data_IF_789707228401
#
_entry.id   IF_789707228401
#
_cell.length_a   1.000
_cell.length_b   1.000
_cell.length_c   1.000
_cell.angle_alpha   90.00
_cell.angle_beta   90.00
_cell.angle_gamma   90.00
#
_symmetry.space_group_name_H-M   'P 1'
#
loop_
_entity.id
_entity.type
_entity.pdbx_description
1 polymer ?
#
# COMPACT_ATOMS: atom_id res chain seq x y z
N UNK A 1 16.35 28.01 -27.17
CA UNK A 1 15.02 27.81 -26.55
C UNK A 1 15.37 26.61 -25.81
N UNK A 2 14.65 26.14 -24.52
CA UNK A 2 13.42 26.66 -24.10
C UNK A 2 12.95 25.65 -22.74
N UNK A 3 13.31 26.14 -21.87
CA UNK A 3 12.12 25.70 -20.69
C UNK A 3 12.04 27.31 -20.12
N UNK A 4 10.76 28.08 -20.16
CA UNK A 4 10.54 29.00 -19.51
C UNK A 4 10.41 29.25 -17.66
N UNK A 5 10.32 27.85 -17.55
CA UNK A 5 9.58 28.03 -15.79
C UNK A 5 9.65 26.19 -16.11
N UNK A 6 10.25 25.76 -14.22
CA UNK A 6 10.60 24.32 -14.03
C UNK A 6 9.84 24.24 -12.84
N UNK A 7 8.27 23.35 -13.58
CA UNK A 7 7.47 23.30 -12.41
C UNK A 7 8.26 22.01 -11.12
N UNK A 8 8.96 22.15 -10.13
CA UNK A 8 9.30 20.89 -9.05
C UNK A 8 8.43 20.31 -8.06
N UNK A 9 8.48 19.00 -8.25
CA UNK A 9 7.55 18.19 -7.41
C UNK A 9 8.12 18.79 -5.38
N UNK A 10 9.29 18.80 -5.30
CA UNK A 10 9.56 18.72 -3.95
C UNK A 10 10.94 19.88 -4.02
N UNK A 11 11.36 20.42 -3.01
CA UNK A 11 12.17 21.24 -2.60
C UNK A 11 13.18 20.59 -3.32
N UNK A 12 13.84 19.66 -2.78
CA UNK A 12 15.24 19.13 -3.07
C UNK A 12 15.39 18.93 -4.94
N UNK A 13 14.31 19.23 -5.58
CA UNK A 13 14.35 19.29 -7.36
C UNK A 13 14.60 20.33 -7.49
N UNK A 14 14.20 21.60 -6.70
CA UNK A 14 14.75 23.05 -7.06
C UNK A 14 15.80 23.46 -6.60
N UNK A 15 16.64 22.69 -5.82
CA UNK A 15 17.87 22.56 -5.30
C UNK A 15 19.33 21.90 -6.36
N UNK A 16 18.22 21.05 -7.04
CA UNK A 16 18.96 20.36 -7.96
C UNK A 16 18.94 21.19 -9.54
N UNK A 17 18.08 21.64 -10.28
CA UNK A 17 18.09 22.55 -10.62
C UNK A 17 18.70 23.70 -10.93
N UNK A 18 18.56 24.15 -9.71
CA UNK A 18 19.62 25.73 -9.52
C UNK A 18 20.58 25.63 -9.51
N UNK A 19 21.36 23.93 -9.09
CA UNK A 19 22.94 23.30 -9.48
C UNK A 19 23.35 23.35 -10.81
N UNK A 20 22.27 23.31 -11.94
CA UNK A 20 22.53 23.00 -12.84
C UNK A 20 22.47 24.57 -13.71
N UNK A 21 22.22 25.45 -12.89
CA UNK A 21 22.21 27.25 -13.89
C UNK A 21 20.80 27.87 -14.05
N UNK A 22 19.53 26.74 -13.56
CA UNK A 22 18.46 27.41 -13.72
C UNK A 22 18.46 28.57 -12.65
N UNK A 23 17.94 29.90 -13.11
CA UNK A 23 17.70 30.74 -12.63
C UNK A 23 16.46 31.04 -11.70
N UNK A 24 16.74 31.28 -10.35
CA UNK A 24 15.80 31.43 -8.90
C UNK A 24 14.68 31.62 -9.09
N UNK A 25 14.44 32.62 -10.11
CA UNK A 25 12.67 32.97 -10.11
C UNK A 25 11.98 32.20 -11.33
N UNK A 26 12.88 31.02 -12.20
CA UNK A 26 12.15 30.17 -13.29
C UNK A 26 11.81 28.82 -13.01
N UNK A 27 11.72 28.50 -11.47
CA UNK A 27 11.11 27.44 -10.70
C UNK A 27 10.40 27.94 -9.53
N UNK A 28 9.04 26.62 -9.47
CA UNK A 28 8.63 26.99 -8.40
C UNK A 28 8.11 25.73 -7.62
N UNK A 29 7.89 25.18 -6.18
CA UNK A 29 7.65 23.60 -6.10
C UNK A 29 6.05 23.93 -5.86
N UNK A 30 5.81 22.53 -6.95
CA UNK A 30 4.08 23.11 -7.11
C UNK A 30 3.41 21.46 -6.45
N UNK A 31 4.45 21.08 -5.49
CA UNK A 31 3.75 19.40 -4.97
C UNK A 31 3.77 18.38 -6.03
N UNK A 32 2.99 17.45 -5.82
CA UNK A 32 3.49 16.08 -6.42
C UNK A 32 1.68 15.89 -7.29
N UNK A 33 1.92 16.05 -8.33
CA UNK A 33 0.09 15.81 -8.97
C UNK A 33 -0.16 14.31 -8.69
N UNK A 34 0.65 13.33 -8.42
CA UNK A 34 -0.09 12.17 -7.60
C UNK A 34 -0.50 12.30 -6.34
N UNK A 35 -0.34 13.14 -5.85
CA UNK A 35 -1.51 13.80 -4.57
C UNK A 35 -2.79 14.12 -5.04
N UNK A 36 -2.94 14.85 -5.92
CA UNK A 36 -4.07 15.57 -6.52
C UNK A 36 -5.28 14.33 -6.46
N UNK A 37 -4.85 13.41 -6.59
CA UNK A 37 -6.05 12.37 -6.90
C UNK A 37 -7.24 12.39 -6.11
N UNK A 38 -8.64 12.63 -6.75
CA UNK A 38 -9.82 12.68 -5.87
C UNK A 38 -9.73 11.23 -6.22
N UNK A 39 -10.40 10.42 -4.83
CA UNK A 39 -11.00 9.47 -4.27
C UNK A 39 -11.97 9.03 -5.10
N UNK A 40 -12.40 8.24 -5.60
CA UNK A 40 -13.41 7.67 -6.33
C UNK A 40 -15.19 7.72 -5.60
N UNK A 41 -16.13 8.14 -6.32
CA UNK A 41 -17.30 8.26 -5.53
C UNK A 41 -17.79 7.22 -5.26
N UNK A 42 -18.29 6.57 -4.21
CA UNK A 42 -19.01 5.82 -4.07
C UNK A 42 -17.87 4.51 -2.79
N UNK A 43 -16.51 5.05 -3.04
CA UNK A 43 -15.64 4.50 -2.19
C UNK A 43 -15.89 3.88 -0.43
N UNK A 44 -16.63 4.57 -0.27
CA UNK A 44 -16.85 4.26 1.26
C UNK A 44 -18.26 3.17 1.20
N UNK A 45 -19.03 3.32 0.52
CA UNK A 45 -20.05 2.55 -0.29
C UNK A 45 -19.52 0.88 -0.26
N UNK A 46 -18.78 0.81 -1.08
CA UNK A 46 -17.94 -0.21 -1.80
C UNK A 46 -16.94 -0.78 -0.50
N UNK A 47 -16.35 -0.14 0.28
CA UNK A 47 -15.61 -0.66 1.47
C UNK A 47 -16.35 -1.45 2.29
N UNK A 48 -17.68 -0.59 2.77
CA UNK A 48 -18.71 -1.14 3.68
C UNK A 48 -19.02 -2.15 3.64
N UNK A 49 -19.62 -2.91 1.94
CA UNK A 49 -19.84 -3.76 1.24
C UNK A 49 -19.00 -5.15 1.36
N UNK A 50 -17.63 -4.55 1.31
CA UNK A 50 -16.74 -5.61 0.99
C UNK A 50 -16.25 -5.98 2.82
N UNK A 51 -16.60 -4.83 3.43
CA UNK A 51 -16.30 -5.42 5.12
C UNK A 51 -17.54 -6.19 5.26
N UNK A 52 -18.50 -6.53 4.92
CA UNK A 52 -19.82 -7.34 4.96
C UNK A 52 -19.22 -8.56 4.55
N UNK A 53 -18.68 -8.86 3.26
CA UNK A 53 -18.51 -9.79 2.39
C UNK A 53 -17.67 -10.63 2.99
N UNK A 54 -16.64 -9.89 3.82
CA UNK A 54 -15.42 -10.45 4.52
C UNK A 54 -15.74 -11.02 6.03
N UNK A 55 -16.82 -10.63 6.52
CA UNK A 55 -17.48 -11.56 8.10
C UNK A 55 -16.53 -10.38 8.93
N UNK A 56 -16.16 -9.19 8.45
CA UNK A 56 -15.00 -8.57 9.13
C UNK A 56 -15.20 -8.15 10.62
N UNK A 57 -16.88 -7.06 10.90
CA UNK A 57 -17.28 -7.09 11.96
C UNK A 57 -16.62 -5.81 12.29
N UNK A 58 -16.13 -5.44 13.84
CA UNK A 58 -15.47 -5.01 14.26
C UNK A 58 -13.67 -5.30 14.27
N UNK A 59 -13.21 -6.54 13.40
CA UNK A 59 -12.03 -6.83 13.81
C UNK A 59 -11.41 -5.69 12.84
N UNK A 60 -9.70 -5.38 13.57
CA UNK A 60 -8.63 -4.86 13.08
C UNK A 60 -8.41 -5.75 11.89
N UNK A 61 -7.95 -4.38 11.14
CA UNK A 61 -7.22 -5.36 9.56
C UNK A 61 -6.27 -4.37 9.44
N UNK A 62 -5.37 -4.98 8.42
CA UNK A 62 -4.48 -4.83 8.13
C UNK A 62 -3.78 -5.07 6.92
N UNK A 63 -3.27 -4.37 6.02
CA UNK A 63 -2.79 -4.99 4.56
C UNK A 63 -1.73 -4.69 3.85
N UNK A 64 -1.57 -6.21 2.98
CA UNK A 64 0.04 -6.15 2.99
C UNK A 64 -0.25 -5.78 1.27
N UNK A 65 0.13 -4.89 0.69
CA UNK A 65 0.01 -4.53 -0.67
C UNK A 65 1.18 -5.05 -1.94
N UNK A 66 0.51 -5.39 -2.96
CA UNK A 66 1.97 -5.23 -4.13
C UNK A 66 2.93 -6.20 -3.60
N UNK A 67 2.66 -7.19 -2.77
CA UNK A 67 3.80 -8.28 -2.08
C UNK A 67 4.52 -9.00 -3.43
N UNK A 68 5.85 -9.42 -3.72
CA UNK A 68 6.66 -10.00 -3.78
C UNK A 68 7.28 -10.99 -3.25
N UNK A 69 7.82 -12.34 -4.55
CA UNK A 69 8.15 -13.33 -4.29
C UNK A 69 9.16 -12.91 -2.93
N UNK A 70 9.25 -13.89 -1.39
CA UNK A 70 10.69 -13.76 -0.68
C UNK A 70 9.92 -12.37 0.92
N UNK A 71 8.80 -11.98 0.01
CA UNK A 71 8.29 -10.66 1.08
C UNK A 71 6.33 -11.55 2.14
N UNK A 72 6.33 -12.30 1.22
CA UNK A 72 4.89 -13.12 1.82
C UNK A 72 5.08 -14.00 2.62
N UNK A 73 5.71 -14.49 3.02
CA UNK A 73 6.79 -15.49 4.23
C UNK A 73 6.89 -14.51 5.21
N UNK A 74 7.75 -13.00 5.25
CA UNK A 74 8.06 -12.26 6.05
C UNK A 74 6.30 -11.51 7.05
N UNK A 75 5.69 -11.46 5.65
CA UNK A 75 4.36 -10.66 6.22
C UNK A 75 3.62 -11.30 7.36
N UNK A 76 3.74 -13.02 6.75
CA UNK A 76 2.74 -13.94 7.49
C UNK A 76 3.69 -14.47 8.82
N UNK A 77 4.74 -14.51 9.21
CA UNK A 77 5.41 -14.34 10.26
C UNK A 77 4.75 -13.09 11.05
N UNK A 78 4.75 -11.64 10.53
CA UNK A 78 4.66 -10.18 11.27
C UNK A 78 3.17 -10.60 11.66
N UNK A 79 2.24 -11.08 10.67
CA UNK A 79 0.83 -11.70 11.28
C UNK A 79 0.80 -11.95 12.23
N UNK A 80 1.13 -13.56 12.28
CA UNK A 80 1.11 -14.06 13.43
C UNK A 80 1.75 -13.02 14.76
N UNK A 81 2.70 -12.25 14.77
CA UNK A 81 2.90 -11.99 15.79
C UNK A 81 2.02 -10.77 16.32
N UNK A 82 1.87 -10.00 15.28
CA UNK A 82 0.49 -9.25 15.39
C UNK A 82 -0.72 -9.79 15.89
N UNK A 83 -1.41 -11.05 15.41
CA UNK A 83 -2.19 -11.76 16.30
C UNK A 83 -1.97 -12.20 17.55
N UNK A 84 -0.66 -12.70 18.26
CA UNK A 84 -0.40 -12.82 19.47
C UNK A 84 -0.55 -11.56 20.53
N UNK A 85 -0.72 -10.30 19.43
CA UNK A 85 -0.87 -9.10 20.55
C UNK A 85 -1.88 -8.69 20.57
N UNK A 86 -3.08 -9.02 19.36
CA UNK A 86 -4.12 -8.20 19.26
C UNK A 86 -4.95 -9.67 18.27
N UNK A 87 -5.68 -10.49 18.74
CA UNK A 87 -6.33 -11.39 18.91
C UNK A 87 -7.30 -10.75 17.61
N UNK A 88 -8.06 -11.78 16.75
CA UNK A 88 -9.05 -11.51 15.74
C UNK A 88 -8.32 -10.22 14.55
N UNK A 89 -7.24 -9.67 14.47
CA UNK A 89 -6.83 -9.25 13.52
C UNK A 89 -6.81 -9.83 12.14
N UNK A 90 -6.97 -9.26 11.07
CA UNK A 90 -7.34 -9.76 9.93
C UNK A 90 -6.10 -9.61 9.11
N UNK A 91 -5.35 -10.12 7.96
CA UNK A 91 -4.70 -9.63 6.93
C UNK A 91 -5.32 -9.74 5.62
N UNK A 92 -5.15 -8.67 5.14
CA UNK A 92 -5.40 -8.86 3.47
C UNK A 92 -4.03 -8.45 2.73
N UNK A 93 -3.95 -9.75 2.12
CA UNK A 93 -2.48 -9.75 1.42
C UNK A 93 -3.18 -10.01 -0.02
N UNK A 94 -2.33 -8.80 -0.68
CA UNK A 94 -2.31 -8.49 -2.07
C UNK A 94 -0.80 -8.93 -2.69
N UNK A 95 -1.06 -9.66 -3.75
CA UNK A 95 0.19 -10.12 -4.47
C UNK A 95 0.44 -8.90 -5.45
N UNK A 96 1.54 -8.41 -5.87
CA UNK A 96 1.78 -7.57 -6.70
C UNK A 96 1.47 -8.34 -8.44
N UNK A 97 1.75 -9.29 -8.51
CA UNK A 97 0.86 -10.17 -10.02
C UNK A 97 0.11 -11.38 -9.04
N UNK A 98 -1.43 -11.29 -9.96
CA UNK A 98 -2.59 -11.53 -9.41
C UNK A 98 -2.06 -13.76 -9.91
N UNK A 99 -1.49 -13.79 -10.57
CA UNK A 99 -0.64 -14.75 -11.34
C UNK A 99 -0.01 -15.43 -10.74
N UNK A 100 0.22 -15.10 -9.32
CA UNK A 100 1.14 -15.70 -8.28
C UNK A 100 -0.02 -16.36 -7.07
N UNK A 101 -1.30 -15.97 -7.10
CA UNK A 101 -2.45 -16.39 -6.05
C UNK A 101 -2.01 -17.89 -5.42
N UNK A 102 -2.23 -18.73 -6.74
CA UNK A 102 -2.30 -20.02 -6.28
C UNK A 102 -0.52 -20.44 -5.47
N UNK A 103 0.39 -19.79 -5.59
CA UNK A 103 1.53 -19.87 -4.92
C UNK A 103 1.94 -19.21 -3.40
N UNK A 104 1.18 -17.95 -3.72
CA UNK A 104 0.71 -17.68 -2.11
C UNK A 104 -0.11 -18.32 -1.18
N UNK A 105 -1.03 -18.39 -1.77
CA UNK A 105 -2.46 -19.96 -0.95
C UNK A 105 -1.04 -21.01 -0.82
N UNK A 106 -0.61 -21.30 -1.32
CA UNK A 106 -0.20 -22.44 -0.59
C UNK A 106 1.09 -21.99 0.72
N UNK A 107 1.61 -21.57 0.21
CA UNK A 107 2.75 -20.10 1.52
C UNK A 107 1.86 -19.85 2.65
N UNK A 108 0.32 -19.79 2.71
CA UNK A 108 -0.41 -19.58 3.52
C UNK A 108 -1.07 -20.73 4.19
N UNK A 109 -1.14 -22.03 3.41
CA UNK A 109 -1.76 -23.27 4.26
C UNK A 109 -0.21 -23.85 4.33
N UNK A 110 1.21 -23.64 4.00
CA UNK A 110 2.46 -24.33 4.85
C UNK A 110 2.60 -23.68 5.79
N UNK A 111 1.94 -22.45 6.38
CA UNK A 111 2.13 -21.55 7.74
C UNK A 111 0.73 -22.00 8.42
N UNK A 112 0.19 -22.56 7.95
CA UNK A 112 -0.82 -22.97 8.93
C UNK A 112 -1.89 -22.01 9.37
N UNK A 113 -2.49 -20.86 8.30
CA UNK A 113 -3.29 -19.94 8.27
C UNK A 113 -4.22 -20.33 8.22
N UNK A 114 -5.62 -20.00 8.24
CA UNK A 114 -6.90 -19.66 7.74
C UNK A 114 -6.93 -18.68 6.19
N UNK A 115 -7.13 -19.65 5.22
CA UNK A 115 -7.40 -18.67 3.73
C UNK A 115 -8.36 -18.09 3.41
N UNK A 116 -9.06 -16.78 2.92
CA UNK A 116 -9.92 -16.97 2.12
C UNK A 116 -9.77 -16.11 0.79
N UNK A 117 -10.50 -16.49 -0.18
CA UNK A 117 -9.71 -15.71 -1.60
C UNK A 117 -10.81 -15.08 -2.53
N UNK A 118 -10.25 -13.56 -2.49
CA UNK A 118 -11.75 -12.86 -3.31
C UNK A 118 -12.04 -13.59 -4.38
N UNK A 119 -11.26 -14.24 -5.26
CA UNK A 119 -11.99 -14.63 -6.79
C UNK A 119 -13.08 -16.01 -5.91
N UNK A 120 -12.90 -16.16 -4.89
CA UNK A 120 -14.21 -17.59 -4.55
C UNK A 120 -15.12 -17.22 -4.16
N UNK A 121 -15.83 -17.95 -3.22
CA UNK A 121 -17.25 -18.18 -2.97
C UNK A 121 -16.55 -17.53 -1.64
N UNK A 122 -17.48 -16.66 -1.00
CA UNK A 122 -17.44 -15.67 0.32
C UNK A 122 -17.32 -16.67 1.89
N UNK A 123 -18.38 -17.87 1.34
CA UNK A 123 -18.55 -18.56 2.89
C UNK A 123 -16.86 -18.96 3.42
N UNK A 124 -16.14 -18.95 2.72
CA UNK A 124 -14.55 -18.87 3.37
C UNK A 124 -14.28 -17.88 3.54
N UNK A 125 -14.39 -16.59 3.23
CA UNK A 125 -13.87 -15.12 3.91
C UNK A 125 -14.12 -15.40 5.01
N UNK A 126 -15.27 -15.21 5.50
CA UNK A 126 -15.63 -14.77 6.89
C UNK A 126 -14.90 -15.28 8.35
N UNK A 127 -13.90 -16.37 8.24
CA UNK A 127 -13.62 -16.84 9.23
C UNK A 127 -11.89 -17.08 9.05
N UNK A 128 -11.53 -16.68 7.63
CA UNK A 128 -9.75 -16.80 7.28
C UNK A 128 -9.21 -15.83 7.89
N UNK A 129 -8.06 -16.16 8.66
CA UNK A 129 -7.49 -15.57 9.19
C UNK A 129 -6.17 -14.22 7.82
N UNK A 130 -6.53 -14.59 6.68
CA UNK A 130 -5.69 -14.17 5.83
C UNK A 130 -7.11 -13.76 4.48
N UNK A 131 -7.12 -13.08 4.05
CA UNK A 131 -7.59 -12.67 2.75
C UNK A 131 -6.63 -12.46 2.06
N UNK A 132 -6.91 -13.32 0.84
CA UNK A 132 -5.95 -13.10 -0.43
C UNK A 132 -6.48 -12.31 -1.82
N UNK A 133 -6.04 -11.43 -1.91
CA UNK A 133 -6.75 -10.55 -2.99
C UNK A 133 -6.21 -11.08 -4.25
N UNK A 134 -6.57 -12.16 -5.37
CA UNK A 134 -6.12 -11.95 -6.65
C UNK A 134 -6.85 -11.46 -7.57
N UNK A 135 -7.23 -10.27 -7.88
CA UNK A 135 -7.95 -9.34 -8.70
C UNK A 135 -7.30 -7.84 -8.91
N UNK A 136 -7.57 -7.63 -10.35
CA UNK A 136 -7.03 -6.38 -10.55
C UNK A 136 -7.75 -5.40 -9.71
N UNK A 137 -7.31 -4.25 -10.06
CA UNK A 137 -8.39 -2.77 -10.05
C UNK A 137 -9.26 -2.97 -8.93
N UNK A 138 -8.77 -3.55 -7.55
CA UNK A 138 -10.20 -3.60 -6.31
C UNK A 138 -8.65 -3.15 -5.11
N UNK A 139 -8.00 -2.35 -5.22
CA UNK A 139 -6.87 -2.16 -3.97
C UNK A 139 -7.51 -1.17 -3.35
N UNK A 140 -7.45 0.03 -3.82
CA UNK A 140 -7.87 1.01 -2.91
C UNK A 140 -8.99 0.72 -2.15
N UNK A 141 -10.47 -0.01 -2.42
CA UNK A 141 -11.72 -0.60 -1.30
C UNK A 141 -10.69 -1.59 -0.39
N UNK A 142 -9.76 -2.15 -0.52
CA UNK A 142 -9.30 -3.09 0.46
C UNK A 142 -8.01 -1.65 1.43
N UNK A 143 -7.30 -1.30 0.89
CA UNK A 143 -7.06 0.13 1.59
C UNK A 143 -7.99 0.73 2.13
N UNK A 144 -9.21 0.94 2.03
CA UNK A 144 -10.20 1.55 3.16
C UNK A 144 -10.56 0.46 4.40
N UNK A 145 -10.25 -0.48 4.04
CA UNK A 145 -10.92 -1.82 5.33
C UNK A 145 -9.60 -1.25 6.49
N UNK A 146 -8.60 -0.91 5.97
CA UNK A 146 -7.62 -1.15 7.06
C UNK A 146 -6.68 0.04 7.59
N UNK A 147 -6.40 -0.29 8.90
CA UNK A 147 -5.70 0.61 9.76
C UNK A 147 -4.41 1.09 9.54
N UNK A 148 -3.77 -0.19 8.93
CA UNK A 148 -2.10 0.09 9.05
C UNK A 148 -1.57 -0.87 7.32
N UNK A 149 -1.13 -0.17 6.72
CA UNK A 149 -0.47 -0.68 5.04
C UNK A 149 0.99 -0.95 5.16
N UNK A 150 1.44 -1.98 5.11
CA UNK A 150 2.80 -2.53 4.30
C UNK A 150 2.31 -2.45 2.98
N UNK A 151 3.74 -1.95 2.28
CA UNK A 151 3.72 -1.63 0.67
C UNK A 151 5.07 -2.45 0.16
N UNK A 152 4.60 -3.61 -0.34
CA UNK A 152 5.75 -4.44 -0.76
C UNK A 152 6.71 -3.90 -2.27
N UNK A 153 7.44 -5.12 -2.54
CA UNK A 153 8.70 -4.95 -3.58
C UNK A 153 9.19 -4.00 -2.65
N UNK A 154 9.85 -4.14 -1.13
CA UNK A 154 10.34 -2.89 -0.27
C UNK A 154 11.56 -3.81 0.44
N UNK A 155 11.01 -5.02 0.84
CA UNK A 155 11.82 -6.02 1.86
C UNK A 155 12.84 -6.56 1.06
N UNK A 156 12.41 -6.46 -0.66
CA UNK A 156 13.27 -6.92 -2.09
C UNK A 156 13.69 -6.06 -2.39
N UNK A 157 14.93 -6.04 -3.43
CA UNK A 157 15.73 -5.00 -4.28
C UNK A 157 14.62 -5.19 -5.48
N UNK A 158 13.19 -4.83 -5.18
CA UNK A 158 12.15 -4.24 -6.64
C UNK A 158 12.27 -3.29 -6.69
N UNK A 159 12.33 -2.19 -5.68
CA UNK A 159 12.07 -0.48 -5.48
C UNK A 159 11.43 -0.11 -4.90
N UNK A 160 10.06 -0.74 -4.56
CA UNK A 160 9.19 -0.43 -3.76
C UNK A 160 7.58 -0.21 -4.79
N UNK A 161 6.71 0.03 -4.11
CA UNK A 161 5.23 0.57 -5.22
C UNK A 161 4.93 1.26 -4.43
N UNK A 162 3.82 1.57 -5.04
CA UNK A 162 3.16 3.17 -4.63
C UNK A 162 2.51 3.16 -3.40
N UNK A 163 3.26 4.16 -2.23
CA UNK A 163 2.71 4.59 -0.83
C UNK A 163 1.70 5.55 -0.50
N UNK A 164 0.91 6.21 -1.89
CA UNK A 164 0.36 7.62 -2.01
C UNK A 164 -1.20 6.87 -1.58
N UNK A 165 -1.24 6.04 -2.29
CA UNK A 165 -3.11 5.32 -2.05
C UNK A 165 -3.53 5.12 -0.98
N UNK A 166 -2.61 4.25 -0.03
CA UNK A 166 -3.25 4.22 1.54
C UNK A 166 -2.58 5.85 1.86
N UNK A 167 -1.71 6.24 2.09
CA UNK A 167 -1.87 7.62 2.54
C UNK A 167 -2.46 8.63 2.41
N UNK A 168 -3.44 8.75 0.99
CA UNK A 168 -4.51 9.57 0.56
C UNK A 168 -5.62 9.22 1.62
N UNK A 169 -5.71 7.83 1.89
CA UNK A 169 -6.45 7.07 2.84
C UNK A 169 -6.32 7.63 4.69
N UNK A 170 -5.34 8.66 5.08
CA UNK A 170 -5.11 8.98 6.29
C UNK A 170 -4.18 7.28 6.50
N UNK A 171 -3.51 6.48 6.13
CA UNK A 171 -4.06 5.16 6.35
C UNK A 171 -1.77 5.04 6.81
N UNK A 172 -1.64 4.70 8.29
CA UNK A 172 0.33 4.49 8.00
C UNK A 172 0.65 3.43 7.13
N UNK A 173 1.42 3.94 6.68
CA UNK A 173 2.60 3.19 5.59
C UNK A 173 3.63 2.79 6.39
N UNK A 174 4.10 1.65 5.98
CA UNK A 174 5.39 0.47 6.67
C UNK A 174 5.90 0.02 4.97
N UNK A 175 7.04 0.48 4.89
CA UNK A 175 7.86 -0.10 3.74
C UNK A 175 8.73 -0.78 4.08
N UNK A 176 9.96 -1.74 3.61
CA UNK A 176 11.16 -1.84 3.60
C UNK A 176 12.42 -0.96 2.99
N UNK A 177 13.80 -1.56 2.67
CA UNK A 177 14.44 -0.20 2.81
C UNK A 177 14.88 -0.32 1.54
N UNK A 178 13.99 -0.66 0.44
CA UNK A 178 14.36 -0.81 -1.04
C UNK A 178 13.03 -0.35 -1.61
N UNK A 179 13.20 1.38 -1.57
CA UNK A 179 12.01 1.90 -2.02
C UNK A 179 12.91 3.01 -3.01
N UNK A 180 13.31 2.83 -3.98
CA UNK A 180 14.20 3.89 -4.56
C UNK A 180 13.21 4.14 -5.92
N UNK A 181 12.26 3.43 -6.20
CA UNK A 181 11.31 4.04 -6.92
C UNK A 181 10.41 4.93 -6.81
N UNK A 182 10.54 5.12 -5.46
CA UNK A 182 9.64 6.03 -4.60
C UNK A 182 10.18 7.17 -3.68
N UNK A 183 11.76 7.07 -3.47
CA UNK A 183 12.69 7.61 -2.71
C UNK A 183 12.05 8.74 -2.66
N UNK A 184 11.73 9.92 -3.54
CA UNK A 184 11.16 11.16 -3.20
C UNK A 184 9.92 11.38 -2.65
N UNK A 185 9.30 10.77 -2.54
CA UNK A 185 8.06 10.09 -1.54
C UNK A 185 7.65 9.39 -0.30
N UNK A 186 9.14 8.54 -0.04
CA UNK A 186 9.34 8.60 1.28
C UNK A 186 10.05 9.23 2.01
N UNK A 187 10.66 9.96 1.59
CA UNK A 187 12.05 11.26 1.97
C UNK A 187 10.78 12.26 2.41
N UNK A 188 9.63 12.63 1.09
CA UNK A 188 8.55 13.68 1.75
C UNK A 188 8.09 13.11 2.70
N UNK A 189 7.26 11.96 2.93
CA UNK A 189 6.90 10.89 4.24
C UNK A 189 7.56 11.44 5.54
N UNK A 190 9.02 11.42 5.32
CA UNK A 190 9.69 11.33 7.05
C UNK A 190 9.75 12.73 7.22
N UNK A 191 9.96 13.38 6.33
CA UNK A 191 10.08 15.11 6.13
C UNK A 191 8.67 15.44 7.02
N UNK A 192 7.58 15.23 7.09
CA UNK A 192 6.66 15.75 7.21
C UNK A 192 6.22 15.60 8.61
N UNK A 193 6.77 14.07 9.18
CA UNK A 193 6.53 13.83 10.33
C UNK A 193 4.28 13.62 10.85
N UNK A 194 3.85 13.63 10.36
CA UNK A 194 2.42 13.62 10.11
C UNK A 194 1.92 12.76 8.95
N UNK A 195 0.58 12.00 9.50
CA UNK A 195 -0.21 11.42 8.04
C UNK A 195 -0.51 12.30 7.34
N UNK A 196 -0.52 12.00 6.47
CA UNK A 196 -1.44 13.05 5.43
C UNK A 196 -2.63 13.62 5.91
N UNK A 197 -2.70 15.21 5.19
CA UNK A 197 -3.80 15.58 5.50
C UNK A 197 -5.14 14.89 4.82
#
# INVERSE_FOLDING_TARGET
AGIDHVACQYPAHARRFAALGVAVDRFSVTGNVKFDAELPAGLAARATALRARYGLGSAPVWIAASTHVGEESLVLEAHRAIRARLPGTRLILVPRHATRADAVAALCMTAGVSLGRFSAPSSSDTRAEVLLVDAMGVLLEHYALAMAAFVGGSLVPAGGHNPIEPAQLGIPVAMGPHVHNFADVVDYFEEADSPIP
#
